data_IF_045895258982
#
_entry.id   IF_045895258982
#
_cell.length_a   1.000
_cell.length_b   1.000
_cell.length_c   1.000
_cell.angle_alpha   90.00
_cell.angle_beta   90.00
_cell.angle_gamma   90.00
#
_symmetry.space_group_name_H-M   'P 1'
#
loop_
_entity.id
_entity.type
_entity.pdbx_description
1 polymer ?
#
# COMPACT_ATOMS: atom_id res chain seq x y z
N UNK A 1 -56.30 -5.22 106.20
CA UNK A 1 -57.43 -6.37 106.51
C UNK A 1 -57.28 -7.63 106.44
N UNK A 2 -56.01 -7.86 105.88
CA UNK A 2 -55.62 -9.34 106.45
C UNK A 2 -56.27 -9.91 107.72
N UNK A 3 -56.67 -9.28 108.63
CA UNK A 3 -57.69 -9.48 109.71
C UNK A 3 -58.89 -10.07 109.49
N UNK A 4 -59.58 -10.20 108.19
CA UNK A 4 -60.58 -10.30 107.78
C UNK A 4 -60.44 -12.23 107.24
N UNK A 5 -59.51 -12.33 106.61
CA UNK A 5 -59.37 -13.81 106.31
C UNK A 5 -59.03 -14.91 107.47
N UNK A 6 -58.00 -14.04 108.41
CA UNK A 6 -57.28 -14.54 109.85
C UNK A 6 -58.67 -14.86 110.72
N UNK A 7 -59.90 -13.94 110.67
CA UNK A 7 -61.25 -14.07 111.14
C UNK A 7 -62.39 -15.24 110.74
N UNK A 8 -61.91 -15.55 109.79
CA UNK A 8 -62.82 -16.52 108.52
C UNK A 8 -62.32 -18.30 108.73
N UNK A 9 -60.96 -17.61 109.08
CA UNK A 9 -60.31 -19.24 109.66
C UNK A 9 -60.47 -19.48 110.84
N UNK A 10 -60.84 -18.54 111.77
CA UNK A 10 -60.90 -18.97 113.29
C UNK A 10 -61.78 -19.19 113.57
N UNK A 11 -62.98 -18.54 113.08
CA UNK A 11 -64.82 -18.87 112.81
C UNK A 11 -64.84 -20.60 112.59
N UNK A 12 -64.28 -21.01 111.37
CA UNK A 12 -64.14 -22.07 110.55
C UNK A 12 -63.81 -23.33 111.76
N UNK A 13 -62.22 -22.54 112.44
CA UNK A 13 -61.53 -23.69 113.06
C UNK A 13 -62.24 -23.90 114.11
N UNK A 14 -63.06 -23.03 114.51
CA UNK A 14 -64.00 -23.05 115.82
C UNK A 14 -65.14 -24.07 115.91
N UNK A 15 -66.14 -23.62 114.59
CA UNK A 15 -66.91 -24.99 113.95
C UNK A 15 -66.40 -26.18 113.99
N UNK A 16 -65.23 -26.65 113.39
CA UNK A 16 -64.72 -28.00 113.34
C UNK A 16 -64.14 -28.45 114.88
N UNK A 17 -63.67 -27.05 115.95
CA UNK A 17 -63.48 -27.53 116.89
C UNK A 17 -64.52 -27.89 117.70
N UNK A 18 -66.06 -27.23 117.82
CA UNK A 18 -66.99 -27.90 118.32
C UNK A 18 -67.80 -29.12 117.86
N UNK A 19 -67.35 -29.72 116.24
CA UNK A 19 -68.30 -30.63 115.81
C UNK A 19 -67.34 -31.88 116.64
N UNK A 20 -65.72 -31.40 116.52
CA UNK A 20 -65.22 -32.30 117.14
C UNK A 20 -65.17 -32.56 118.70
N UNK A 21 -65.95 -31.70 119.50
CA UNK A 21 -66.10 -31.31 121.23
C UNK A 21 -67.31 -32.71 121.22
N UNK A 22 -68.67 -32.64 120.25
CA UNK A 22 -69.97 -33.63 120.21
C UNK A 22 -69.81 -35.18 120.18
N UNK A 23 -68.04 -35.20 119.28
CA UNK A 23 -68.12 -36.15 118.94
C UNK A 23 -67.15 -37.29 119.90
N UNK A 24 -66.90 -36.96 121.26
CA UNK A 24 -66.19 -37.58 122.07
C UNK A 24 -67.00 -37.95 123.67
N UNK A 25 -68.38 -37.77 123.46
CA UNK A 25 -68.86 -37.80 124.08
C UNK A 25 -70.50 -38.75 124.05
N UNK A 26 -70.26 -39.46 123.34
CA UNK A 26 -70.90 -40.71 122.60
C UNK A 26 -72.65 -41.36 122.84
N UNK A 27 -73.53 -41.06 122.16
CA UNK A 27 -74.50 -41.70 121.70
C UNK A 27 -75.51 -40.95 120.63
N UNK A 28 -75.39 -40.61 119.50
CA UNK A 28 -76.05 -40.53 117.99
C UNK A 28 -76.15 -41.85 117.57
N UNK A 29 -75.73 -43.20 118.04
CA UNK A 29 -75.84 -44.32 117.92
C UNK A 29 -77.47 -44.73 118.10
N UNK A 30 -78.65 -43.61 119.35
CA UNK A 30 -79.27 -43.53 119.43
C UNK A 30 -80.70 -43.02 118.78
N UNK A 31 -79.82 -41.46 118.01
CA UNK A 31 -80.55 -41.17 117.01
C UNK A 31 -80.69 -42.37 115.60
N UNK A 32 -79.71 -43.02 115.93
CA UNK A 32 -80.11 -44.22 114.85
C UNK A 32 -80.74 -45.34 115.10
N UNK A 33 -81.48 -45.09 116.64
CA UNK A 33 -82.25 -46.08 116.98
C UNK A 33 -83.77 -45.69 117.34
N UNK A 34 -84.09 -44.16 117.16
CA UNK A 34 -85.35 -43.54 117.02
C UNK A 34 -86.15 -43.42 115.85
N UNK A 35 -85.02 -42.96 114.85
CA UNK A 35 -84.95 -42.67 113.09
C UNK A 35 -85.26 -44.03 112.52
N UNK A 36 -84.65 -44.92 112.75
CA UNK A 36 -85.57 -46.36 112.23
C UNK A 36 -86.74 -46.11 112.18
N UNK A 37 -87.56 -45.77 111.34
CA UNK A 37 -88.83 -45.89 111.08
C UNK A 37 -89.48 -44.58 110.49
N UNK A 38 -89.35 -44.54 108.98
CA UNK A 38 -90.35 -44.17 108.42
C UNK A 38 -89.56 -44.03 106.90
N UNK A 39 -90.15 -44.18 105.76
CA UNK A 39 -89.72 -44.82 104.27
C UNK A 39 -89.74 -43.64 103.45
N UNK A 40 -89.29 -42.86 103.95
CA UNK A 40 -89.48 -41.62 102.35
C UNK A 40 -88.02 -40.45 102.01
N UNK A 41 -86.86 -41.38 102.74
CA UNK A 41 -85.50 -40.84 102.35
C UNK A 41 -85.02 -41.65 101.85
N UNK A 42 -85.19 -43.11 101.58
CA UNK A 42 -84.24 -43.75 100.83
C UNK A 42 -84.80 -43.69 98.81
N UNK A 43 -85.93 -43.14 98.55
CA UNK A 43 -86.20 -42.74 97.56
C UNK A 43 -85.51 -41.83 96.61
N UNK A 44 -85.29 -40.67 97.77
CA UNK A 44 -84.68 -39.27 97.10
C UNK A 44 -83.08 -39.84 96.99
N UNK A 45 -82.30 -40.47 97.76
CA UNK A 45 -81.07 -40.74 97.43
C UNK A 45 -80.81 -41.80 95.78
N UNK A 46 -81.49 -42.78 95.58
CA UNK A 46 -82.03 -43.69 95.37
C UNK A 46 -81.82 -42.90 93.40
N UNK A 47 -82.83 -41.61 93.29
CA UNK A 47 -83.06 -40.55 92.45
C UNK A 47 -81.22 -39.73 91.95
N UNK A 48 -80.94 -39.86 92.94
CA UNK A 48 -79.63 -38.26 92.44
C UNK A 48 -78.35 -39.86 91.80
N UNK A 49 -78.37 -41.02 92.51
CA UNK A 49 -77.67 -42.03 91.63
C UNK A 49 -77.54 -42.44 90.50
N UNK A 50 -79.22 -42.76 89.63
CA UNK A 50 -79.28 -43.16 88.55
C UNK A 50 -79.14 -42.49 87.83
N UNK A 51 -79.35 -40.55 88.01
CA UNK A 51 -78.72 -39.68 87.08
C UNK A 51 -77.64 -39.35 86.89
N UNK A 52 -76.60 -39.60 87.11
CA UNK A 52 -75.27 -39.42 87.76
C UNK A 52 -74.61 -40.72 86.72
N UNK A 53 -74.65 -41.96 86.75
CA UNK A 53 -74.69 -42.97 86.02
C UNK A 53 -75.36 -42.81 84.67
N UNK A 54 -75.92 -42.41 83.93
CA UNK A 54 -76.29 -42.40 82.99
C UNK A 54 -75.62 -41.01 81.95
N UNK A 55 -75.67 -39.74 82.34
CA UNK A 55 -74.67 -39.39 82.09
C UNK A 55 -73.29 -39.08 81.57
N UNK A 56 -72.31 -40.13 82.17
CA UNK A 56 -70.88 -40.97 82.16
C UNK A 56 -70.79 -41.68 81.58
N UNK A 57 -71.91 -42.57 80.92
CA UNK A 57 -71.76 -43.26 79.68
C UNK A 57 -72.55 -43.05 78.43
N UNK A 58 -72.85 -41.77 78.71
CA UNK A 58 -72.78 -40.54 77.48
C UNK A 58 -71.51 -40.49 76.37
N UNK A 59 -71.02 -39.45 77.29
CA UNK A 59 -69.81 -39.08 77.30
C UNK A 59 -68.12 -40.22 76.79
N UNK A 60 -67.92 -41.27 77.96
CA UNK A 60 -67.80 -42.27 77.35
C UNK A 60 -67.62 -42.90 76.14
N UNK A 61 -68.79 -43.05 75.63
CA UNK A 61 -69.22 -43.59 74.16
C UNK A 61 -68.56 -42.44 73.04
N UNK A 62 -68.94 -41.25 73.29
CA UNK A 62 -68.65 -40.04 72.07
C UNK A 62 -66.76 -39.96 72.05
N UNK A 63 -66.30 -40.18 72.93
CA UNK A 63 -64.66 -39.82 72.95
C UNK A 63 -63.98 -41.24 72.13
N UNK A 64 -64.61 -42.45 72.18
CA UNK A 64 -64.06 -43.37 72.19
C UNK A 64 -64.25 -43.65 70.38
N UNK A 65 -65.69 -42.69 69.75
CA UNK A 65 -65.92 -42.88 68.42
C UNK A 65 -64.59 -41.90 67.84
N UNK A 66 -64.60 -40.97 68.65
CA UNK A 66 -63.20 -39.31 67.98
C UNK A 66 -61.99 -40.26 67.91
N UNK A 67 -61.73 -41.09 69.00
CA UNK A 67 -60.27 -41.76 69.55
C UNK A 67 -60.14 -42.50 67.81
N UNK A 68 -61.54 -43.54 67.37
CA UNK A 68 -61.28 -44.44 66.37
C UNK A 68 -61.39 -43.90 65.14
N UNK A 69 -61.83 -43.02 64.87
CA UNK A 69 -61.27 -41.90 63.75
C UNK A 69 -59.96 -41.14 63.52
N UNK A 70 -59.44 -40.67 64.72
CA UNK A 70 -58.18 -40.22 64.48
C UNK A 70 -57.07 -41.22 64.41
N UNK A 71 -57.14 -42.92 65.26
CA UNK A 71 -56.24 -43.62 64.80
C UNK A 71 -56.68 -43.86 63.03
N UNK A 72 -57.29 -44.44 62.83
CA UNK A 72 -56.92 -44.64 61.39
C UNK A 72 -56.66 -43.53 60.42
N UNK A 73 -56.73 -42.10 60.75
CA UNK A 73 -56.16 -41.23 59.90
C UNK A 73 -54.59 -41.03 60.19
N UNK A 74 -54.52 -41.34 61.19
CA UNK A 74 -52.94 -41.60 61.73
C UNK A 74 -52.21 -42.56 60.77
N UNK A 75 -52.84 -43.88 60.92
CA UNK A 75 -52.58 -45.01 60.00
C UNK A 75 -52.61 -44.86 58.49
N UNK A 76 -52.99 -43.92 57.76
CA UNK A 76 -53.29 -43.39 56.62
C UNK A 76 -52.30 -42.33 56.15
N UNK A 77 -52.16 -41.37 57.10
CA UNK A 77 -50.70 -40.59 57.38
C UNK A 77 -49.55 -41.69 57.47
N UNK A 78 -49.32 -42.18 58.46
CA UNK A 78 -48.15 -43.56 58.50
C UNK A 78 -47.70 -43.88 57.12
N UNK A 79 -49.07 -44.75 56.40
CA UNK A 79 -48.46 -45.25 55.46
C UNK A 79 -47.89 -44.07 54.21
N UNK A 80 -48.76 -43.29 54.01
CA UNK A 80 -48.21 -41.99 53.44
C UNK A 80 -46.31 -41.55 53.42
N UNK A 81 -46.36 -41.58 55.01
CA UNK A 81 -44.82 -40.99 55.12
C UNK A 81 -43.91 -41.97 54.96
N UNK A 82 -44.53 -43.52 55.02
CA UNK A 82 -43.34 -44.51 54.58
C UNK A 82 -43.33 -44.95 52.95
N UNK A 83 -44.40 -44.30 52.43
CA UNK A 83 -43.97 -44.22 50.84
C UNK A 83 -43.38 -42.90 50.44
N UNK A 84 -43.35 -41.89 51.45
CA UNK A 84 -42.33 -40.89 51.49
C UNK A 84 -41.01 -40.89 51.22
N UNK A 85 -40.78 -41.82 52.34
CA UNK A 85 -39.57 -42.17 52.71
C UNK A 85 -38.72 -42.71 51.24
N UNK A 86 -39.58 -44.30 50.85
CA UNK A 86 -38.89 -44.75 49.83
C UNK A 86 -38.88 -44.04 48.55
N UNK A 87 -39.70 -42.94 48.37
CA UNK A 87 -39.26 -41.80 47.16
C UNK A 87 -37.90 -40.86 47.72
N UNK A 88 -37.73 -40.22 48.79
CA UNK A 88 -36.84 -39.65 49.48
C UNK A 88 -35.39 -40.41 49.46
N UNK A 89 -35.39 -41.69 49.87
CA UNK A 89 -34.45 -42.37 49.47
C UNK A 89 -33.91 -42.81 48.19
N UNK A 90 -34.79 -42.89 46.96
CA UNK A 90 -35.12 -42.97 45.50
C UNK A 90 -34.04 -41.80 44.88
N UNK A 91 -34.78 -40.38 45.41
CA UNK A 91 -34.11 -39.18 44.93
C UNK A 91 -32.58 -38.80 45.32
N UNK A 92 -32.49 -39.16 46.59
CA UNK A 92 -31.30 -39.08 46.96
C UNK A 92 -30.21 -40.01 46.37
N UNK A 93 -30.11 -41.38 45.96
CA UNK A 93 -29.77 -42.04 45.11
C UNK A 93 -29.30 -41.82 43.96
N UNK A 94 -30.60 -40.99 43.02
CA UNK A 94 -30.51 -40.21 41.56
C UNK A 94 -29.00 -38.60 42.05
N UNK A 95 -29.24 -37.74 43.16
CA UNK A 95 -28.77 -37.13 43.20
C UNK A 95 -27.53 -37.36 43.37
N UNK A 96 -27.12 -38.46 44.01
CA UNK A 96 -25.39 -39.02 44.45
C UNK A 96 -25.06 -39.26 42.90
N UNK A 97 -25.67 -40.45 42.39
CA UNK A 97 -25.39 -40.51 40.65
C UNK A 97 -25.28 -39.41 40.09
N UNK A 98 -26.02 -38.07 39.83
CA UNK A 98 -25.54 -37.03 39.95
C UNK A 98 -24.77 -35.97 40.10
N UNK A 99 -24.54 -36.12 41.77
CA UNK A 99 -23.12 -35.92 41.62
C UNK A 99 -21.57 -36.87 41.11
N UNK A 100 -21.77 -37.71 41.49
CA UNK A 100 -20.87 -38.59 40.59
C UNK A 100 -20.15 -37.89 39.21
N UNK A 101 -21.22 -37.85 38.08
CA UNK A 101 -21.26 -37.51 36.90
C UNK A 101 -21.13 -35.83 36.98
N UNK A 102 -21.63 -35.10 37.88
CA UNK A 102 -20.83 -33.53 38.02
C UNK A 102 -19.15 -33.58 38.24
N UNK A 103 -18.79 -34.51 38.91
CA UNK A 103 -17.27 -34.50 39.51
C UNK A 103 -16.37 -35.05 38.02
N UNK A 104 -17.05 -36.10 37.68
CA UNK A 104 -16.29 -36.96 36.57
C UNK A 104 -16.39 -35.40 35.03
N UNK A 105 -17.48 -34.84 35.34
CA UNK A 105 -17.53 -33.30 34.12
C UNK A 105 -16.30 -32.51 34.98
N UNK A 106 -15.97 -31.90 35.68
CA UNK A 106 -15.24 -31.24 36.76
C UNK A 106 -13.66 -31.46 36.44
N UNK A 107 -13.49 -32.82 36.43
CA UNK A 107 -12.10 -33.53 35.79
C UNK A 107 -11.71 -33.22 34.68
N UNK A 108 -13.11 -33.32 33.48
CA UNK A 108 -12.80 -33.03 32.25
C UNK A 108 -12.61 -31.80 31.94
N UNK A 109 -13.26 -30.78 32.71
CA UNK A 109 -13.51 -29.49 32.56
C UNK A 109 -11.76 -28.74 33.21
N UNK A 110 -10.95 -29.28 33.77
CA UNK A 110 -9.75 -29.39 34.10
C UNK A 110 -8.72 -29.76 33.56
N UNK A 111 -8.92 -30.72 32.91
CA UNK A 111 -8.21 -31.52 31.55
C UNK A 111 -8.24 -30.20 30.36
N UNK A 112 -9.15 -30.13 29.90
CA UNK A 112 -9.43 -28.70 29.15
C UNK A 112 -8.59 -27.32 29.44
N UNK A 113 -8.90 -26.90 30.90
CA UNK A 113 -8.26 -25.58 31.17
C UNK A 113 -6.85 -25.71 31.15
N UNK A 114 -5.86 -26.85 31.70
CA UNK A 114 -4.82 -27.09 31.37
C UNK A 114 -4.04 -27.29 29.83
N UNK A 115 -4.68 -27.72 29.10
CA UNK A 115 -4.24 -27.93 27.66
C UNK A 115 -4.89 -26.41 26.95
N UNK A 116 -5.68 -25.32 27.97
CA UNK A 116 -6.10 -24.14 26.98
C UNK A 116 -4.67 -23.33 27.69
N UNK A 117 -4.12 -23.30 28.97
CA UNK A 117 -3.30 -22.72 28.92
C UNK A 117 -1.80 -23.20 28.47
N UNK A 118 -1.67 -24.36 28.38
CA UNK A 118 -0.59 -25.12 27.32
C UNK A 118 -0.69 -24.36 25.94
N UNK A 119 -1.89 -24.17 25.06
CA UNK A 119 -2.04 -23.75 23.93
C UNK A 119 -2.09 -22.11 23.89
N UNK A 120 -2.69 -21.69 24.92
CA UNK A 120 -1.51 -20.24 25.70
C UNK A 120 -0.50 -20.31 25.65
N UNK A 121 0.41 -20.42 26.23
CA UNK A 121 1.30 -20.24 26.51
C UNK A 121 2.52 -20.50 24.64
N UNK A 122 2.05 -21.06 23.85
CA UNK A 122 2.36 -21.18 22.46
C UNK A 122 1.97 -19.83 21.56
N UNK A 123 0.73 -19.82 22.24
CA UNK A 123 0.00 -18.80 21.00
C UNK A 123 1.43 -17.19 21.25
N UNK A 124 1.56 -17.26 22.53
CA UNK A 124 2.79 -15.82 23.21
C UNK A 124 3.92 -16.10 22.73
N UNK A 125 4.71 -17.64 22.64
CA UNK A 125 5.44 -17.78 21.80
C UNK A 125 5.70 -17.34 20.10
N UNK A 126 4.75 -17.65 19.98
CA UNK A 126 4.04 -17.38 18.19
C UNK A 126 4.43 -15.83 18.30
N UNK A 127 3.50 -15.22 18.86
CA UNK A 127 3.44 -13.58 18.94
C UNK A 127 5.06 -12.99 19.12
N UNK A 128 6.01 -13.46 19.96
CA UNK A 128 7.00 -12.58 20.43
C UNK A 128 7.95 -13.42 18.88
N UNK A 129 7.97 -14.03 18.37
CA UNK A 129 8.19 -14.11 16.91
C UNK A 129 8.32 -13.99 15.92
N UNK A 130 6.30 -13.22 15.76
CA UNK A 130 6.13 -12.35 14.91
C UNK A 130 6.44 -11.02 14.59
N UNK A 131 6.83 -10.51 16.56
CA UNK A 131 7.40 -9.10 16.50
C UNK A 131 8.94 -9.26 16.02
N UNK A 132 9.65 -9.94 16.06
CA UNK A 132 11.11 -10.47 15.72
C UNK A 132 11.15 -10.43 14.66
N UNK A 133 9.56 -10.54 13.46
CA UNK A 133 9.45 -10.99 12.14
C UNK A 133 8.91 -9.46 11.64
N UNK A 134 8.66 -8.42 12.68
CA UNK A 134 8.23 -7.25 12.33
C UNK A 134 9.22 -6.41 12.37
N UNK A 135 10.16 -6.47 13.15
CA UNK A 135 11.51 -5.55 12.98
C UNK A 135 12.38 -5.57 12.12
N UNK A 136 12.53 -7.12 11.40
CA UNK A 136 13.26 -7.43 10.71
C UNK A 136 12.45 -7.18 9.09
N UNK A 137 11.20 -6.57 9.06
CA UNK A 137 10.90 -6.62 8.15
C UNK A 137 11.19 -4.83 7.60
N UNK A 138 10.89 -4.16 8.99
CA UNK A 138 11.21 -2.96 9.45
C UNK A 138 12.70 -2.12 8.74
N UNK A 139 13.52 -2.82 9.59
CA UNK A 139 15.09 -3.08 8.94
C UNK A 139 15.31 -3.07 6.97
N UNK A 140 14.50 -4.05 6.60
CA UNK A 140 14.67 -4.35 5.58
C UNK A 140 13.96 -3.34 4.48
N UNK A 141 12.76 -2.98 5.25
CA UNK A 141 12.13 -1.58 4.47
C UNK A 141 13.03 -0.20 3.71
N UNK A 142 13.78 -0.12 4.98
CA UNK A 142 14.68 0.91 5.28
C UNK A 142 15.69 0.82 4.61
N UNK A 143 16.47 -0.36 4.42
CA UNK A 143 17.54 -0.77 3.57
C UNK A 143 17.18 -0.87 2.26
N UNK A 144 15.64 -0.91 1.54
CA UNK A 144 15.71 -0.89 0.21
C UNK A 144 15.03 0.53 -0.35
N UNK A 145 14.71 1.04 0.46
CA UNK A 145 14.60 2.72 0.53
C UNK A 145 15.97 3.18 -0.13
N UNK A 146 17.04 2.48 0.58
CA UNK A 146 18.04 3.16 0.29
C UNK A 146 18.83 3.03 -1.25
N UNK A 147 19.03 1.58 -1.44
CA UNK A 147 19.07 1.13 -2.53
C UNK A 147 18.01 1.52 -3.76
N UNK A 148 16.94 2.10 -3.44
CA UNK A 148 15.87 2.29 -4.64
C UNK A 148 16.84 3.95 -4.72
N UNK A 149 17.15 4.59 -3.63
CA UNK A 149 17.83 6.10 -3.73
C UNK A 149 19.02 6.29 -4.35
N UNK A 150 19.96 4.97 -4.08
CA UNK A 150 21.18 5.08 -4.70
C UNK A 150 20.81 4.75 -6.26
N UNK A 151 20.02 3.80 -6.42
CA UNK A 151 19.57 3.60 -8.20
C UNK A 151 19.15 5.20 -9.03
N UNK A 152 18.60 5.88 -8.27
CA UNK A 152 18.02 7.24 -8.92
C UNK A 152 19.29 7.70 -8.80
N UNK A 153 20.10 7.61 -7.80
CA UNK A 153 21.28 8.87 -8.17
C UNK A 153 22.44 8.30 -9.30
N UNK A 154 22.43 6.89 -9.36
CA UNK A 154 22.91 6.36 -10.66
C UNK A 154 22.47 6.35 -11.54
N UNK A 155 21.30 6.29 -12.11
CA UNK A 155 20.16 6.96 -13.39
C UNK A 155 20.95 8.58 -13.71
N UNK A 156 20.62 9.03 -13.08
CA UNK A 156 20.76 10.71 -13.31
C UNK A 156 22.27 10.73 -13.84
N UNK A 157 23.36 10.45 -13.09
CA UNK A 157 24.83 10.14 -13.43
C UNK A 157 24.98 9.92 -14.54
N UNK A 158 23.94 7.95 -14.93
CA UNK A 158 24.19 7.70 -16.29
C UNK A 158 23.30 8.20 -17.56
N UNK A 159 22.97 9.11 -17.28
CA UNK A 159 21.87 10.11 -17.97
C UNK A 159 22.91 11.17 -18.13
N UNK A 160 23.63 12.20 -17.89
CA UNK A 160 24.07 13.06 -17.49
C UNK A 160 25.81 12.47 -18.49
N UNK A 161 25.90 11.19 -18.20
CA UNK A 161 27.15 10.74 -19.12
C UNK A 161 27.26 10.62 -20.06
N UNK A 162 25.92 9.86 -20.80
CA UNK A 162 25.48 9.67 -22.15
C UNK A 162 25.94 10.88 -22.49
N UNK A 163 25.02 11.91 -22.34
CA UNK A 163 25.14 13.37 -22.97
C UNK A 163 26.26 13.92 -22.67
N UNK A 164 27.17 13.58 -22.19
CA UNK A 164 28.23 13.82 -21.63
C UNK A 164 29.47 13.92 -22.74
N UNK A 165 29.43 12.14 -23.12
CA UNK A 165 29.52 11.13 -24.26
C UNK A 165 29.66 11.65 -25.62
N UNK A 166 28.14 11.91 -25.86
CA UNK A 166 27.26 12.49 -26.96
C UNK A 166 28.22 13.41 -27.00
N UNK A 167 28.61 14.75 -26.75
CA UNK A 167 29.28 16.63 -26.87
C UNK A 167 30.81 15.65 -27.18
N UNK A 168 30.87 15.14 -26.31
CA UNK A 168 32.87 14.53 -26.63
C UNK A 168 33.01 13.76 -28.14
N UNK A 169 31.84 13.52 -28.08
CA UNK A 169 32.09 12.57 -29.70
C UNK A 169 31.79 13.58 -30.42
N UNK A 170 30.88 13.98 -30.71
CA UNK A 170 30.56 15.35 -32.04
C UNK A 170 31.96 16.13 -31.63
N UNK A 171 32.18 16.72 -30.70
CA UNK A 171 33.94 17.77 -30.33
C UNK A 171 34.97 16.78 -31.49
N UNK A 172 34.88 15.63 -30.91
CA UNK A 172 36.16 14.53 -31.54
C UNK A 172 35.92 14.69 -32.83
N UNK A 173 34.78 14.21 -33.79
CA UNK A 173 34.70 14.28 -34.84
C UNK A 173 34.81 15.95 -35.81
N UNK A 174 34.43 16.90 -35.14
CA UNK A 174 34.64 18.01 -35.64
C UNK A 174 36.45 18.08 -35.57
N UNK A 175 36.93 17.87 -34.79
CA UNK A 175 38.38 18.10 -34.32
C UNK A 175 39.02 17.52 -35.57
N UNK A 176 38.61 16.06 -35.83
CA UNK A 176 39.37 15.29 -36.90
C UNK A 176 39.08 15.91 -37.82
N UNK A 177 37.77 16.41 -38.16
CA UNK A 177 37.65 17.17 -39.52
C UNK A 177 38.14 18.42 -39.92
N UNK A 178 38.43 19.37 -38.84
CA UNK A 178 39.04 20.52 -39.15
C UNK A 178 40.50 20.34 -39.13
N UNK A 179 41.33 19.13 -38.14
CA UNK A 179 42.39 18.66 -38.86
C UNK A 179 42.62 18.27 -40.22
N UNK A 180 41.83 17.52 -40.90
CA UNK A 180 42.16 17.00 -42.15
C UNK A 180 42.07 18.00 -43.06
N UNK A 181 40.71 19.27 -42.95
CA UNK A 181 41.39 20.52 -43.63
C UNK A 181 42.04 21.45 -43.36
N UNK A 182 42.75 21.21 -42.64
CA UNK A 182 44.31 21.92 -42.39
C UNK A 182 44.81 21.03 -43.03
N UNK A 183 45.29 19.88 -42.68
CA UNK A 183 46.86 18.89 -43.88
C UNK A 183 46.27 19.33 -45.08
N UNK A 184 44.73 19.15 -45.62
CA UNK A 184 44.45 19.10 -47.02
C UNK A 184 45.04 20.92 -47.61
N UNK A 185 44.88 21.59 -46.55
CA UNK A 185 44.78 22.82 -47.18
C UNK A 185 46.45 23.02 -47.47
N UNK A 186 47.27 22.47 -46.46
CA UNK A 186 48.87 23.01 -46.54
C UNK A 186 49.19 22.19 -47.76
N UNK A 187 48.87 20.92 -47.56
CA UNK A 187 48.74 19.90 -49.12
C UNK A 187 48.60 20.39 -50.25
N UNK A 188 47.10 20.87 -51.00
CA UNK A 188 47.75 21.22 -51.87
C UNK A 188 47.87 22.82 -52.17
N UNK A 189 47.41 23.86 -51.14
CA UNK A 189 47.94 25.27 -51.08
C UNK A 189 47.12 25.91 -52.66
N UNK A 190 45.91 25.97 -52.11
CA UNK A 190 44.73 26.04 -52.97
C UNK A 190 44.77 27.61 -53.28
N UNK A 191 44.64 28.20 -54.66
CA UNK A 191 44.49 29.59 -54.12
C UNK A 191 43.05 30.23 -53.82
N UNK A 192 42.71 31.58 -53.49
CA UNK A 192 41.87 31.63 -52.82
C UNK A 192 40.56 32.73 -53.60
N UNK A 193 40.32 32.50 -54.04
CA UNK A 193 39.18 32.98 -55.00
C UNK A 193 38.29 34.27 -54.60
N UNK A 194 38.08 34.37 -52.94
CA UNK A 194 37.34 35.10 -52.18
C UNK A 194 38.15 36.63 -52.73
N UNK A 195 39.29 37.08 -52.91
CA UNK A 195 40.28 37.88 -52.95
C UNK A 195 39.11 38.67 -54.49
N UNK A 196 39.37 37.80 -55.59
CA UNK A 196 39.23 38.13 -56.41
C UNK A 196 37.21 38.85 -56.78
N UNK A 197 36.81 37.65 -55.78
CA UNK A 197 35.06 38.38 -55.74
C UNK A 197 34.92 39.10 -54.59
N UNK A 198 35.73 39.27 -53.98
CA UNK A 198 35.67 40.96 -52.98
C UNK A 198 35.80 41.90 -53.75
N UNK A 199 37.10 41.90 -54.72
CA UNK A 199 37.06 43.11 -55.88
C UNK A 199 35.83 43.46 -56.46
N UNK A 200 35.08 42.34 -56.90
CA UNK A 200 34.11 42.20 -58.16
C UNK A 200 32.87 43.14 -56.81
N UNK A 201 32.58 42.54 -56.09
CA UNK A 201 31.66 42.36 -55.24
C UNK A 201 32.01 44.33 -55.01
N UNK A 202 33.29 44.79 -54.63
CA UNK A 202 33.02 46.53 -54.34
C UNK A 202 32.74 47.12 -55.76
N UNK A 203 33.09 46.67 -56.83
CA UNK A 203 33.15 47.16 -58.16
C UNK A 203 31.99 47.32 -58.22
N UNK A 204 30.58 46.80 -57.77
CA UNK A 204 29.24 46.62 -58.12
C UNK A 204 28.27 47.90 -57.62
N UNK A 205 28.15 48.38 -58.61
CA UNK A 205 26.92 49.51 -58.45
C UNK A 205 25.76 49.15 -58.13
N UNK A 206 24.57 49.51 -57.19
CA UNK A 206 23.57 49.31 -56.58
C UNK A 206 22.28 49.09 -57.56
N UNK A 207 21.95 47.81 -58.32
CA UNK A 207 21.12 47.75 -59.05
C UNK A 207 21.46 47.44 -60.57
N UNK A 208 23.09 47.26 -61.41
CA UNK A 208 23.08 47.18 -61.85
C UNK A 208 23.34 45.63 -62.60
N UNK A 209 23.02 44.61 -61.64
CA UNK A 209 22.73 43.36 -62.09
C UNK A 209 21.12 42.83 -62.06
N UNK A 210 20.41 44.02 -61.48
CA UNK A 210 18.85 43.26 -61.57
C UNK A 210 18.38 42.97 -62.66
N UNK A 211 18.25 43.63 -63.73
CA UNK A 211 18.07 43.18 -65.49
C UNK A 211 18.25 41.44 -65.49
N UNK A 212 19.66 40.89 -65.19
CA UNK A 212 20.27 39.40 -65.42
C UNK A 212 19.27 38.96 -64.87
N UNK A 213 18.69 39.37 -63.34
CA UNK A 213 18.20 38.19 -62.01
C UNK A 213 16.35 38.29 -63.39
N UNK A 214 16.72 39.06 -63.24
CA UNK A 214 14.69 39.37 -63.67
C UNK A 214 14.78 38.68 -65.37
N UNK A 215 15.85 38.28 -65.86
CA UNK A 215 15.59 37.70 -67.41
C UNK A 215 15.21 36.19 -67.16
N UNK A 216 14.45 35.62 -67.93
CA UNK A 216 13.97 34.12 -67.92
C UNK A 216 15.65 33.31 -67.87
N UNK A 217 16.44 33.60 -68.93
CA UNK A 217 17.81 32.91 -68.94
C UNK A 217 18.76 32.40 -67.84
N UNK A 218 18.56 33.39 -66.85
CA UNK A 218 19.10 33.32 -65.53
C UNK A 218 17.90 32.76 -64.81
N UNK A 219 17.10 32.58 -64.40
CA UNK A 219 16.00 31.77 -64.17
C UNK A 219 15.73 30.45 -64.41
N UNK A 220 15.65 30.38 -65.60
CA UNK A 220 15.93 28.77 -66.37
C UNK A 220 17.07 27.87 -66.20
N UNK A 221 18.53 28.80 -66.54
CA UNK A 221 19.38 28.14 -65.92
C UNK A 221 19.78 27.26 -64.28
N UNK A 222 19.04 28.28 -63.79
CA UNK A 222 19.20 27.90 -62.34
C UNK A 222 18.54 26.90 -62.20
N UNK A 223 17.31 26.42 -62.46
CA UNK A 223 16.13 25.19 -62.46
C UNK A 223 16.77 24.53 -63.20
N UNK A 224 17.26 24.18 -64.61
CA UNK A 224 17.99 22.92 -65.32
C UNK A 224 19.02 22.98 -65.08
N UNK A 225 20.36 23.70 -64.84
CA UNK A 225 21.52 23.01 -64.01
C UNK A 225 22.54 23.02 -64.99
N UNK A 226 22.18 24.29 -66.51
CA UNK A 226 23.36 23.93 -67.48
C UNK A 226 25.05 24.53 -67.36
N UNK A 227 25.21 24.69 -68.48
CA UNK A 227 26.45 25.76 -69.00
C UNK A 227 25.42 27.31 -69.36
N UNK A 228 26.23 28.10 -68.39
CA UNK A 228 25.68 29.40 -68.39
C UNK A 228 26.68 30.49 -69.11
N UNK A 229 26.86 30.83 -70.07
CA UNK A 229 27.98 31.35 -70.88
C UNK A 229 27.59 33.00 -71.09
N UNK A 230 28.66 33.71 -69.98
CA UNK A 230 28.48 35.03 -70.39
C UNK A 230 29.45 35.78 -70.97
N UNK A 231 29.06 36.36 -72.38
CA UNK A 231 30.37 37.17 -73.58
C UNK A 231 29.67 39.08 -73.78
N UNK A 232 31.11 39.11 -73.73
CA UNK A 232 30.57 40.62 -74.05
C UNK A 232 31.51 41.66 -74.05
N UNK A 233 32.15 42.67 -74.00
CA UNK A 233 33.17 43.49 -74.62
C UNK A 233 33.69 43.77 -73.30
N UNK A 234 35.01 43.89 -73.25
CA UNK A 234 35.83 44.23 -71.96
C UNK A 234 35.28 45.71 -71.54
N UNK A 235 35.07 45.72 -70.07
CA UNK A 235 34.84 46.30 -68.90
C UNK A 235 33.20 46.60 -68.69
N UNK A 236 32.33 45.47 -69.84
CA UNK A 236 31.05 45.57 -69.71
C UNK A 236 30.43 45.09 -68.47
N UNK A 237 31.03 44.77 -67.22
CA UNK A 237 30.67 44.10 -66.23
C UNK A 237 30.67 43.08 -65.92
N UNK A 238 31.14 41.88 -66.49
CA UNK A 238 30.96 40.49 -66.69
C UNK A 238 30.98 39.84 -65.24
N UNK A 239 32.59 40.18 -64.92
CA UNK A 239 33.07 39.41 -63.60
C UNK A 239 32.27 40.14 -62.50
N UNK A 240 31.62 41.01 -62.52
CA UNK A 240 30.54 41.84 -61.52
C UNK A 240 29.24 40.98 -61.45
N UNK A 241 28.70 40.42 -62.87
CA UNK A 241 27.34 39.73 -62.99
C UNK A 241 27.62 38.51 -62.23
N UNK A 242 29.31 37.93 -62.40
CA UNK A 242 29.44 36.59 -62.20
C UNK A 242 29.49 36.73 -60.78
N UNK A 243 30.09 37.18 -60.02
CA UNK A 243 30.25 37.78 -58.43
C UNK A 243 29.13 37.86 -57.84
N UNK A 244 27.79 38.31 -58.63
CA UNK A 244 26.51 38.51 -58.07
C UNK A 244 25.60 36.77 -58.15
N UNK A 245 25.71 36.49 -59.40
CA UNK A 245 25.36 34.98 -58.78
C UNK A 245 26.05 34.51 -58.32
N UNK A 246 27.38 34.01 -57.70
CA UNK A 246 27.54 33.53 -56.34
C UNK A 246 27.33 33.65 -55.62
N UNK A 247 26.77 35.40 -55.09
CA UNK A 247 25.91 35.49 -53.98
C UNK A 247 24.79 35.32 -53.54
N UNK A 248 23.87 35.43 -54.59
CA UNK A 248 22.61 34.52 -54.69
C UNK A 248 22.74 32.93 -54.92
N UNK A 249 23.76 32.49 -55.34
CA UNK A 249 24.06 31.02 -55.02
C UNK A 249 24.39 30.91 -53.50
N UNK A 250 25.11 31.08 -53.25
CA UNK A 250 25.65 31.41 -51.76
C UNK A 250 24.75 31.34 -50.45
N UNK A 251 23.62 32.28 -50.85
CA UNK A 251 22.47 32.13 -50.16
C UNK A 251 21.51 30.87 -50.05
N UNK A 252 21.22 30.19 -51.18
CA UNK A 252 21.04 28.53 -51.07
C UNK A 252 21.68 27.51 -50.43
N UNK A 253 23.11 28.09 -51.15
CA UNK A 253 24.13 27.24 -49.98
C UNK A 253 24.15 27.28 -48.14
N UNK A 254 23.57 28.53 -47.73
CA UNK A 254 23.54 28.52 -46.61
C UNK A 254 22.29 28.27 -46.11
N UNK A 255 21.21 28.27 -46.84
CA UNK A 255 20.23 27.38 -46.27
C UNK A 255 20.19 25.91 -46.62
N UNK A 256 21.39 25.29 -46.74
CA UNK A 256 21.74 23.83 -46.54
C UNK A 256 21.05 22.98 -48.15
N UNK A 257 20.56 23.94 -49.26
CA UNK A 257 20.38 22.95 -49.81
C UNK A 257 20.91 22.67 -51.60
N UNK A 258 22.36 23.35 -51.03
CA UNK A 258 22.90 23.77 -52.02
C UNK A 258 24.98 23.57 -51.98
N UNK A 259 25.56 22.85 -52.86
CA UNK A 259 26.87 22.87 -52.52
C UNK A 259 27.49 23.74 -53.66
N UNK A 260 28.30 25.09 -53.46
CA UNK A 260 28.94 25.52 -54.48
C UNK A 260 30.56 25.60 -54.17
N UNK A 261 31.07 25.35 -55.06
CA UNK A 261 32.54 26.02 -55.10
C UNK A 261 32.83 27.13 -56.86
N UNK A 262 33.88 28.05 -56.87
CA UNK A 262 33.90 28.84 -57.44
C UNK A 262 35.45 29.07 -57.59
N UNK A 263 35.81 30.00 -58.94
CA UNK A 263 37.14 30.34 -59.38
C UNK A 263 37.03 31.29 -60.21
N UNK A 264 38.15 32.19 -60.43
CA UNK A 264 38.45 33.14 -60.47
C UNK A 264 40.20 33.39 -61.97
N UNK A 265 39.81 33.23 -62.65
CA UNK A 265 41.01 33.19 -63.64
C UNK A 265 41.65 35.04 -63.93
N UNK A 266 42.68 34.79 -63.19
CA UNK A 266 43.08 36.30 -62.85
C UNK A 266 44.86 35.98 -63.51
N UNK A 267 44.87 36.64 -64.87
CA UNK A 267 46.33 37.22 -64.89
C UNK A 267 47.30 37.56 -64.04
N UNK A 268 47.14 38.70 -63.12
CA UNK A 268 47.72 39.10 -61.98
C UNK A 268 48.43 38.30 -60.70
N UNK A 269 47.15 36.91 -61.07
CA UNK A 269 48.36 35.68 -59.69
C UNK A 269 48.58 34.61 -60.56
N UNK A 270 49.44 34.36 -60.04
CA UNK A 270 50.14 33.05 -61.05
C UNK A 270 49.32 32.16 -60.22
N UNK A 271 49.09 32.23 -59.18
CA UNK A 271 48.02 30.70 -58.31
C UNK A 271 46.77 30.33 -59.10
N UNK A 272 46.23 31.49 -60.39
CA UNK A 272 45.12 31.76 -60.88
C UNK A 272 44.80 31.50 -62.12
N UNK A 273 46.00 30.93 -63.41
CA UNK A 273 46.34 31.05 -64.37
C UNK A 273 45.72 29.46 -65.24
N UNK A 274 46.07 28.61 -64.28
CA UNK A 274 46.19 27.30 -64.94
C UNK A 274 44.76 26.64 -64.65
N UNK A 275 44.79 25.46 -65.05
CA UNK A 275 43.83 24.17 -65.35
C UNK A 275 44.03 23.45 -63.76
N UNK A 276 45.54 23.31 -63.48
CA UNK A 276 46.13 22.44 -62.48
C UNK A 276 45.58 23.47 -60.93
N UNK A 277 45.70 24.82 -60.85
CA UNK A 277 45.44 25.67 -60.10
C UNK A 277 43.59 25.65 -60.03
N UNK A 278 42.76 25.50 -60.35
CA UNK A 278 41.61 25.49 -60.87
C UNK A 278 41.33 24.07 -59.82
N UNK A 279 41.28 22.79 -60.51
CA UNK A 279 41.24 21.65 -60.22
C UNK A 279 41.69 21.98 -58.57
N UNK A 280 42.84 21.80 -58.12
CA UNK A 280 43.48 21.98 -56.74
C UNK A 280 42.38 22.99 -55.87
N UNK A 281 41.55 24.29 -56.42
CA UNK A 281 41.04 24.97 -55.60
C UNK A 281 39.44 24.77 -55.68
N UNK A 282 38.94 23.72 -56.19
CA UNK A 282 37.79 23.75 -56.87
C UNK A 282 37.43 22.37 -55.98
N UNK A 283 38.72 21.05 -56.10
CA UNK A 283 38.36 20.08 -54.86
C UNK A 283 38.32 20.81 -53.29
N UNK A 284 39.53 20.88 -53.60
CA UNK A 284 39.59 22.07 -51.81
C UNK A 284 38.27 22.80 -51.68
N UNK A 285 37.60 23.41 -52.23
CA UNK A 285 36.23 23.96 -51.58
C UNK A 285 35.16 22.85 -51.62
N UNK A 286 35.36 21.76 -52.26
CA UNK A 286 34.42 21.13 -52.49
C UNK A 286 34.54 20.25 -50.92
N UNK A 287 35.90 19.81 -51.13
CA UNK A 287 35.79 19.03 -49.19
C UNK A 287 35.69 20.03 -48.46
N UNK A 288 35.62 20.93 -48.17
CA UNK A 288 35.72 21.79 -47.00
C UNK A 288 34.19 22.04 -46.49
N UNK A 289 32.97 21.81 -47.46
CA UNK A 289 31.66 22.12 -47.20
C UNK A 289 30.72 20.63 -47.37
N UNK A 290 31.82 19.41 -47.71
CA UNK A 290 30.83 18.00 -47.48
C UNK A 290 32.01 17.28 -47.30
N UNK A 291 31.04 16.44 -46.09
CA UNK A 291 32.09 15.22 -45.12
C UNK A 291 32.13 14.14 -46.39
N UNK A 292 31.53 13.66 -46.94
CA UNK A 292 32.16 12.57 -47.98
C UNK A 292 32.99 13.01 -49.16
N UNK A 293 33.03 14.37 -49.16
CA UNK A 293 33.83 14.88 -50.42
C UNK A 293 35.30 14.99 -49.73
N UNK A 294 35.23 15.42 -48.43
CA UNK A 294 36.58 15.26 -48.20
C UNK A 294 37.22 14.17 -47.68
N UNK A 295 36.27 13.19 -47.19
CA UNK A 295 37.03 11.34 -47.32
C UNK A 295 37.47 11.18 -48.36
N UNK A 296 36.68 11.74 -49.44
CA UNK A 296 37.55 11.28 -50.96
C UNK A 296 38.62 12.13 -51.26
N UNK A 297 39.29 13.56 -51.12
CA UNK A 297 40.29 13.77 -51.28
C UNK A 297 41.07 13.40 -50.31
N UNK A 298 41.06 13.02 -48.83
CA UNK A 298 41.71 12.39 -47.91
C UNK A 298 42.11 11.39 -48.26
N UNK A 299 41.23 10.37 -48.78
CA UNK A 299 41.85 9.29 -49.61
C UNK A 299 42.70 9.29 -50.57
N UNK A 300 42.78 10.46 -51.64
CA UNK A 300 43.62 10.96 -52.41
C UNK A 300 45.03 11.32 -51.77
N UNK A 301 45.19 12.31 -50.87
CA UNK A 301 46.05 12.37 -49.76
C UNK A 301 47.26 11.52 -49.14
N UNK A 302 46.22 10.23 -48.65
CA UNK A 302 46.90 8.96 -48.31
C UNK A 302 47.45 8.53 -49.60
N UNK A 303 47.10 8.07 -50.20
CA UNK A 303 47.48 7.35 -51.40
C UNK A 303 48.81 7.98 -52.32
N UNK A 304 49.11 9.38 -51.59
CA UNK A 304 50.06 10.48 -51.88
C UNK A 304 51.25 10.77 -51.18
N UNK A 305 51.56 9.23 -50.67
CA UNK A 305 52.49 9.36 -49.66
C UNK A 305 52.02 10.10 -48.46
N UNK A 306 50.90 10.88 -47.97
CA UNK A 306 50.60 11.31 -46.60
C UNK A 306 50.96 13.21 -47.45
N UNK A 307 50.80 13.33 -48.63
CA UNK A 307 51.29 14.85 -49.12
C UNK A 307 52.58 15.24 -49.31
N UNK A 308 53.49 14.09 -49.27
CA UNK A 308 54.69 14.29 -49.55
C UNK A 308 54.88 14.77 -51.24
N UNK A 309 53.86 14.32 -52.29
CA UNK A 309 53.79 14.16 -53.24
C UNK A 309 52.80 15.25 -53.64
N UNK A 310 52.65 16.00 -54.75
CA UNK A 310 51.19 16.75 -55.32
C UNK A 310 50.77 15.71 -56.39
N UNK A 311 49.60 15.49 -56.09
CA UNK A 311 48.78 14.96 -57.24
C UNK A 311 48.71 15.35 -58.44
N UNK A 312 48.77 15.28 -59.57
CA UNK A 312 48.79 15.54 -61.04
C UNK A 312 47.36 15.90 -61.45
N UNK A 313 47.35 16.59 -62.59
CA UNK A 313 46.29 17.08 -63.43
C UNK A 313 44.52 15.73 -63.47
N UNK A 314 45.05 14.51 -63.86
CA UNK A 314 44.21 13.58 -64.12
C UNK A 314 43.48 13.03 -62.72
N UNK A 315 44.67 12.72 -61.65
CA UNK A 315 44.15 12.28 -60.55
C UNK A 315 42.81 13.56 -59.61
N UNK A 316 43.35 14.81 -60.00
CA UNK A 316 42.32 15.97 -59.15
C UNK A 316 41.19 16.03 -59.99
N UNK A 317 41.38 15.54 -61.49
CA UNK A 317 40.14 15.48 -62.03
C UNK A 317 39.12 14.70 -62.28
N UNK A 318 39.67 13.24 -61.39
CA UNK A 318 38.87 11.63 -61.09
C UNK A 318 38.75 12.11 -59.96
N UNK A 319 39.04 12.67 -59.00
CA UNK A 319 38.51 13.10 -57.95
C UNK A 319 37.82 14.21 -57.89
N UNK A 320 37.25 14.99 -59.07
CA UNK A 320 36.07 16.06 -58.65
C UNK A 320 34.97 15.73 -59.21
N UNK A 321 35.29 14.51 -60.50
CA UNK A 321 33.79 13.85 -60.74
C UNK A 321 33.80 12.87 -59.94
N UNK A 322 34.41 12.30 -58.84
CA UNK A 322 33.77 11.41 -57.39
C UNK A 322 33.31 12.25 -57.07
N UNK A 323 33.52 13.45 -56.57
CA UNK A 323 32.81 14.15 -55.73
C UNK A 323 31.08 14.59 -56.49
N UNK A 324 31.33 15.33 -57.79
CA UNK A 324 30.14 15.67 -58.15
C UNK A 324 28.83 14.78 -58.26
N UNK A 325 29.81 13.72 -58.56
CA UNK A 325 28.74 12.47 -58.96
C UNK A 325 27.75 12.19 -57.21
N UNK A 326 28.73 11.81 -56.61
CA UNK A 326 28.38 11.62 -55.13
C UNK A 326 27.31 13.09 -54.50
N UNK A 327 27.25 14.43 -55.09
CA UNK A 327 26.74 15.48 -54.64
C UNK A 327 25.47 15.44 -55.13
N UNK A 328 25.49 14.89 -56.29
CA UNK A 328 24.56 14.58 -57.28
C UNK A 328 23.40 13.48 -56.50
N UNK A 329 24.14 12.90 -56.14
CA UNK A 329 23.50 11.03 -55.65
C UNK A 329 22.13 12.00 -54.28
N UNK A 330 23.41 12.58 -53.44
CA UNK A 330 23.08 13.53 -52.15
C UNK A 330 21.72 14.29 -52.51
N UNK A 331 21.43 14.81 -53.70
CA UNK A 331 20.65 16.07 -54.10
C UNK A 331 20.92 17.46 -53.72
N UNK A 332 21.91 16.96 -53.34
CA UNK A 332 22.88 18.57 -53.66
C UNK A 332 23.48 19.29 -54.88
N UNK A 333 22.65 19.81 -55.18
CA UNK A 333 23.10 19.98 -56.77
C UNK A 333 22.14 21.21 -57.12
#
# INVERSE_FOLDING_TARGET
MTNIITKIMVEVLMIFGIATKELRRGSAKRLLKKLAGRTDLEDAVKKLDRLTQEEARMALAEVLKITHIVRDDVKVVDGKVESMDGKVEDVGDKVDDVGDKVDDVGDKVDDVGDKVDDVGGKVDDVGSKVDDVGDRVQSVDEKIQVVIDDGKEARLVATEAKSTIQRTANSVDELKWNHIKQLLRAWLSPADPSTNHNIARKAQHKGTTVWFFQGSIFTEWKSTGSLLWIHGKPGSGKSVICSSVIQDIMAVCDAGSAIMAYFYFDFRDLKKQTRHDLLLSLVFQLSTRSSPCCDILHHVYKTHQEGTRQPSDDTLQECLKEMLRLLVALGLS
#
